data_IF_740864911221
#
_entry.id   IF_740864911221
#
_cell.length_a   1.000
_cell.length_b   1.000
_cell.length_c   1.000
_cell.angle_alpha   90.00
_cell.angle_beta   90.00
_cell.angle_gamma   90.00
#
_symmetry.space_group_name_H-M   'P 1'
#
loop_
_entity.id
_entity.type
_entity.pdbx_description
1 polymer ?
#
# COMPACT_ATOMS: atom_id res chain seq x y z
N UNK A 1 -16.61 -13.87 1.87
CA UNK A 1 -15.89 -15.21 1.57
C UNK A 1 -15.46 -15.41 0.50
N UNK A 2 -13.61 -15.72 0.45
CA UNK A 2 -13.13 -15.75 -0.29
C UNK A 2 -13.44 -16.84 -0.95
N UNK A 3 -12.54 -16.63 -2.09
CA UNK A 3 -12.79 -17.86 -3.69
C UNK A 3 -11.70 -18.22 -3.29
N UNK A 4 -12.22 -19.90 -3.70
CA UNK A 4 -10.83 -20.90 -3.99
C UNK A 4 -11.45 -21.40 -5.50
N UNK A 5 -10.49 -22.41 -6.13
CA UNK A 5 -9.98 -23.29 -7.49
C UNK A 5 -11.76 -23.94 -7.67
N UNK A 6 -12.12 -24.52 -6.95
CA UNK A 6 -13.05 -25.41 -6.82
C UNK A 6 -14.57 -24.16 -7.31
N UNK A 7 -14.79 -23.51 -6.38
CA UNK A 7 -15.42 -22.49 -6.93
C UNK A 7 -15.73 -21.66 -7.94
N UNK A 8 -14.03 -21.70 -8.64
CA UNK A 8 -13.53 -20.74 -9.81
C UNK A 8 -14.14 -22.17 -11.03
N UNK A 9 -14.05 -23.19 -10.49
CA UNK A 9 -14.52 -24.18 -11.41
C UNK A 9 -15.72 -23.83 -12.06
N UNK A 10 -16.72 -24.19 -10.87
CA UNK A 10 -18.39 -24.25 -10.97
C UNK A 10 -18.94 -22.98 -11.34
N UNK A 11 -18.08 -21.61 -11.44
CA UNK A 11 -18.51 -20.35 -11.81
C UNK A 11 -18.21 -20.44 -13.29
N UNK A 12 -17.24 -20.73 -13.64
CA UNK A 12 -16.66 -20.51 -14.89
C UNK A 12 -17.31 -21.61 -15.93
N UNK A 13 -17.95 -22.66 -15.91
CA UNK A 13 -18.73 -23.50 -16.42
C UNK A 13 -18.50 -23.96 -18.00
N UNK A 14 -18.83 -24.54 -18.10
CA UNK A 14 -17.98 -25.46 -19.85
C UNK A 14 -17.59 -24.17 -20.43
N UNK A 15 -17.51 -23.38 -20.61
CA UNK A 15 -17.88 -22.08 -22.08
C UNK A 15 -16.96 -20.99 -21.32
N UNK A 16 -17.19 -20.71 -20.12
CA UNK A 16 -16.59 -19.56 -19.62
C UNK A 16 -15.56 -19.16 -19.72
N UNK A 17 -15.06 -17.82 -19.75
CA UNK A 17 -13.67 -17.60 -20.17
C UNK A 17 -12.75 -17.73 -18.89
N UNK A 18 -11.20 -18.16 -18.73
CA UNK A 18 -10.19 -18.61 -17.99
C UNK A 18 -10.03 -16.92 -17.41
N UNK A 19 -9.75 -17.30 -16.18
CA UNK A 19 -9.80 -15.89 -15.30
C UNK A 19 -8.67 -15.11 -15.83
N UNK A 20 -7.64 -15.52 -16.51
CA UNK A 20 -6.85 -14.65 -17.00
C UNK A 20 -7.20 -13.59 -18.23
N UNK A 21 -7.61 -14.38 -18.86
CA UNK A 21 -8.13 -13.64 -20.47
C UNK A 21 -9.31 -13.45 -20.17
N UNK A 22 -10.17 -13.52 -19.36
CA UNK A 22 -11.20 -11.92 -18.58
C UNK A 22 -10.66 -10.90 -17.86
N UNK A 23 -9.83 -11.01 -17.14
CA UNK A 23 -8.90 -9.93 -16.90
C UNK A 23 -7.66 -9.23 -17.60
N UNK A 24 -7.67 -9.68 -18.77
CA UNK A 24 -7.10 -9.29 -20.10
C UNK A 24 -8.33 -8.30 -20.91
N UNK A 25 -9.17 -9.14 -21.14
CA UNK A 25 -10.01 -8.73 -21.72
C UNK A 25 -10.81 -7.19 -20.82
N UNK A 26 -10.92 -7.36 -19.76
CA UNK A 26 -11.69 -5.65 -19.04
C UNK A 26 -10.62 -4.64 -18.89
N UNK A 27 -8.94 -5.18 -19.36
CA UNK A 27 -7.27 -4.19 -19.31
C UNK A 27 -8.01 -3.68 -20.89
N UNK A 28 -7.80 -4.75 -22.06
CA UNK A 28 -8.26 -4.39 -22.93
C UNK A 28 -9.13 -3.04 -23.31
N UNK A 29 -10.69 -3.70 -22.48
CA UNK A 29 -11.40 -2.51 -23.02
C UNK A 29 -11.51 -0.87 -22.46
N UNK A 30 -10.74 -1.26 -21.06
CA UNK A 30 -9.96 0.43 -20.70
C UNK A 30 -9.00 1.08 -21.48
N UNK A 31 -8.27 0.49 -21.84
CA UNK A 31 -7.57 0.89 -22.95
C UNK A 31 -8.04 1.39 -24.33
N UNK A 32 -9.30 0.81 -24.55
CA UNK A 32 -10.06 1.24 -26.08
C UNK A 32 -11.21 2.18 -25.65
N UNK A 33 -11.40 2.00 -24.41
CA UNK A 33 -12.42 3.61 -24.03
C UNK A 33 -12.30 4.81 -24.02
N UNK A 34 -13.36 5.07 -24.64
CA UNK A 34 -13.70 6.57 -24.71
C UNK A 34 -13.95 7.45 -23.41
N UNK A 35 -14.79 7.08 -23.16
CA UNK A 35 -15.70 7.56 -22.13
C UNK A 35 -14.97 7.44 -20.83
N UNK A 36 -15.10 8.57 -19.83
CA UNK A 36 -14.69 8.18 -18.33
C UNK A 36 -15.13 7.11 -17.60
N UNK A 37 -16.56 7.45 -17.95
CA UNK A 37 -17.51 6.80 -16.98
C UNK A 37 -17.22 5.45 -16.88
N UNK A 38 -16.99 4.89 -18.84
CA UNK A 38 -16.67 3.14 -18.77
C UNK A 38 -15.21 2.79 -18.04
N UNK A 39 -14.57 3.30 -18.41
CA UNK A 39 -12.72 3.48 -17.37
C UNK A 39 -13.44 3.30 -15.97
N UNK A 40 -14.13 4.38 -15.33
CA UNK A 40 -14.11 4.18 -13.66
C UNK A 40 -15.29 2.70 -13.59
N UNK A 41 -15.77 2.24 -14.27
CA UNK A 41 -16.65 0.83 -14.16
C UNK A 41 -15.72 -0.26 -14.67
N UNK A 42 -15.16 -0.03 -15.49
CA UNK A 42 -14.09 -0.95 -15.62
C UNK A 42 -13.12 -0.93 -14.87
N UNK A 43 -12.82 0.02 -13.97
CA UNK A 43 -11.75 0.08 -12.87
C UNK A 43 -12.25 -0.45 -12.05
N UNK A 44 -13.45 0.14 -11.57
CA UNK A 44 -14.54 -1.07 -10.34
C UNK A 44 -14.50 -1.92 -10.39
N UNK A 45 -14.90 -2.55 -11.50
CA UNK A 45 -15.14 -4.08 -11.48
C UNK A 45 -13.59 -4.53 -11.05
N UNK A 46 -12.40 -4.21 -11.78
CA UNK A 46 -11.38 -4.84 -11.48
C UNK A 46 -10.95 -4.61 -9.98
N UNK A 47 -11.20 -3.35 -9.32
CA UNK A 47 -10.97 -3.21 -7.94
C UNK A 47 -12.02 -4.38 -6.95
N UNK A 48 -12.63 -4.42 -7.54
CA UNK A 48 -13.54 -6.00 -6.61
C UNK A 48 -13.00 -7.19 -7.16
N UNK A 49 -12.28 -7.64 -8.03
CA UNK A 49 -11.51 -8.88 -8.36
C UNK A 49 -10.18 -9.08 -7.05
N UNK A 50 -9.77 -7.71 -7.28
CA UNK A 50 -8.51 -7.20 -6.48
C UNK A 50 -9.05 -7.61 -4.66
N UNK A 51 -10.60 -7.52 -4.36
CA UNK A 51 -10.85 -8.20 -3.15
C UNK A 51 -10.15 -9.20 -2.76
N UNK A 52 -10.39 -10.09 -3.46
CA UNK A 52 -10.22 -11.31 -3.05
C UNK A 52 -8.92 -11.89 -3.49
N UNK A 53 -7.94 -12.73 -2.85
CA UNK A 53 -6.63 -13.09 -2.66
C UNK A 53 -6.85 -13.70 -3.57
N UNK A 54 -7.30 -14.51 -3.86
CA UNK A 54 -7.32 -15.73 -5.27
C UNK A 54 -6.68 -15.53 -6.43
N UNK A 55 -7.69 -13.58 -6.59
CA UNK A 55 -7.54 -13.42 -8.17
C UNK A 55 -5.83 -12.67 -8.12
N UNK A 56 -4.74 -12.77 -7.00
CA UNK A 56 -3.90 -12.04 -7.30
C UNK A 56 -2.53 -12.73 -8.08
N UNK A 57 -2.79 -13.62 -7.98
CA UNK A 57 -1.55 -14.55 -9.36
C UNK A 57 -2.25 -14.30 -10.55
N UNK A 58 -3.68 -14.29 -10.85
CA UNK A 58 -4.08 -13.59 -12.27
C UNK A 58 -4.23 -12.26 -12.58
N UNK A 59 -4.20 -11.35 -11.38
CA UNK A 59 -3.73 -10.02 -12.00
C UNK A 59 -2.24 -9.46 -11.59
N UNK A 60 -1.56 -10.10 -11.15
CA UNK A 60 -0.02 -10.29 -11.49
C UNK A 60 0.21 -10.39 -12.90
N UNK A 61 -0.35 -11.33 -13.50
CA UNK A 61 0.21 -11.81 -14.97
C UNK A 61 -0.33 -10.59 -16.07
N UNK A 62 -1.62 -9.99 -15.77
CA UNK A 62 -2.04 -8.54 -16.11
C UNK A 62 -1.19 -7.49 -15.49
N UNK A 63 -0.35 -7.44 -14.53
CA UNK A 63 0.06 -6.18 -14.21
C UNK A 63 1.07 -4.97 -14.97
N UNK A 64 1.22 -6.03 -15.96
CA UNK A 64 2.23 -4.44 -17.07
C UNK A 64 1.22 -4.10 -17.87
N UNK A 65 -0.03 -4.34 -18.00
CA UNK A 65 -0.98 -3.98 -18.90
C UNK A 65 -2.55 -3.09 -17.53
N UNK A 66 -2.37 -3.34 -16.31
CA UNK A 66 -3.00 -2.53 -15.58
C UNK A 66 -2.02 -1.24 -14.93
N UNK A 67 -0.96 -1.11 -15.58
CA UNK A 67 -0.06 0.06 -14.91
C UNK A 67 -1.02 1.32 -15.81
N UNK A 68 -1.40 1.38 -16.82
CA UNK A 68 -2.15 2.62 -17.42
C UNK A 68 -3.44 2.85 -16.94
N UNK A 69 -4.27 1.65 -15.87
CA UNK A 69 -5.70 1.85 -15.43
C UNK A 69 -5.08 2.31 -14.17
N UNK A 70 -3.81 2.28 -13.57
CA UNK A 70 -3.46 2.88 -12.14
C UNK A 70 -3.25 4.75 -12.21
N UNK A 71 -2.80 4.09 -13.47
CA UNK A 71 -2.32 6.39 -14.08
C UNK A 71 -3.92 6.54 -13.57
N UNK A 72 -4.67 6.22 -14.79
CA UNK A 72 -5.49 7.00 -14.82
C UNK A 72 -6.45 7.09 -13.54
N UNK A 73 -6.29 5.95 -12.49
CA UNK A 73 -7.41 6.12 -11.24
C UNK A 73 -6.97 7.14 -10.24
N UNK A 74 -6.30 8.11 -10.07
CA UNK A 74 -5.22 8.98 -9.82
C UNK A 74 -6.49 9.99 -9.09
N UNK A 75 -7.79 9.21 -8.86
CA UNK A 75 -9.08 9.66 -8.06
C UNK A 75 -9.99 8.32 -7.93
N UNK A 76 -9.81 8.02 -6.82
CA UNK A 76 -10.93 7.69 -5.77
C UNK A 76 -11.05 5.72 -5.47
N UNK A 77 -10.74 4.94 -6.35
CA UNK A 77 -11.23 3.29 -5.93
C UNK A 77 -10.20 2.64 -5.65
N UNK A 78 -9.65 2.23 -6.57
CA UNK A 78 -8.62 1.19 -6.75
C UNK A 78 -7.43 1.13 -5.55
N UNK A 79 -7.07 1.85 -4.71
CA UNK A 79 -6.10 1.54 -3.38
C UNK A 79 -6.74 1.16 -2.15
N UNK A 80 -8.12 1.72 -1.79
CA UNK A 80 -8.97 1.29 -0.79
C UNK A 80 -9.36 -0.32 -1.01
N UNK A 81 -9.18 -1.44 -1.93
CA UNK A 81 -9.40 -2.74 -2.28
C UNK A 81 -7.69 -3.47 -1.32
N UNK A 82 -6.79 -2.68 -2.04
CA UNK A 82 -5.48 -2.94 -1.11
C UNK A 82 -5.23 -2.75 0.22
N UNK A 83 -6.18 -2.43 0.74
CA UNK A 83 -5.76 -1.52 2.31
C UNK A 83 -6.70 -2.58 3.02
N UNK A 84 -7.37 -3.41 1.99
CA UNK A 84 -7.82 -4.69 3.19
C UNK A 84 -7.12 -6.56 3.36
N UNK A 85 -5.53 -6.06 2.42
CA UNK A 85 -4.80 -6.97 2.32
C UNK A 85 -3.99 -7.78 3.73
N UNK A 86 -4.60 -8.37 4.66
CA UNK A 86 -4.06 -9.25 5.89
C UNK A 86 -3.89 -10.45 5.80
N UNK A 87 -3.28 -11.02 4.58
CA UNK A 87 -2.72 -12.72 4.93
C UNK A 87 -1.47 -13.31 3.95
N UNK A 88 -1.64 -12.46 2.64
CA UNK A 88 -0.49 -13.02 1.52
C UNK A 88 0.19 -12.50 1.12
N UNK A 89 0.74 -11.47 1.81
CA UNK A 89 1.37 -10.29 0.86
C UNK A 89 3.11 -11.32 0.07
N UNK A 90 3.58 -12.21 0.90
CA UNK A 90 5.05 -12.92 0.87
C UNK A 90 5.08 -13.39 -1.19
N UNK A 91 4.27 -13.68 -1.16
CA UNK A 91 4.18 -13.84 -2.94
C UNK A 91 3.66 -13.31 -3.98
N UNK A 92 4.13 -11.68 -3.69
CA UNK A 92 2.40 -10.98 -4.84
C UNK A 92 3.65 -9.56 -4.80
N UNK A 93 4.87 -9.35 -4.56
CA UNK A 93 5.80 -8.12 -4.78
C UNK A 93 4.99 -7.12 -4.10
N UNK A 94 3.75 -7.16 -3.60
CA UNK A 94 3.04 -5.36 -3.37
C UNK A 94 3.97 -4.92 -2.48
N UNK A 95 4.50 -5.35 -1.94
CA UNK A 95 5.68 -4.14 -1.23
C UNK A 95 5.94 -3.25 -2.11
N UNK A 96 7.07 -4.10 -3.33
CA UNK A 96 7.59 -3.13 -4.11
C UNK A 96 6.72 -2.37 -4.69
N UNK A 97 5.81 -2.92 -5.03
CA UNK A 97 4.54 -1.84 -5.77
C UNK A 97 4.31 -0.73 -4.86
N UNK A 98 3.98 -0.82 -3.56
CA UNK A 98 4.02 0.63 -2.58
C UNK A 98 4.87 1.45 -2.62
N UNK A 99 6.02 0.64 -2.51
CA UNK A 99 7.96 1.84 -2.53
C UNK A 99 7.76 2.41 -3.90
N UNK A 100 7.03 1.72 -5.48
CA UNK A 100 6.84 2.42 -6.25
C UNK A 100 6.20 3.65 -6.21
N UNK A 101 4.69 3.70 -5.51
CA UNK A 101 3.99 4.58 -5.09
C UNK A 101 4.59 6.05 -4.52
N UNK A 102 5.44 5.53 -3.57
CA UNK A 102 6.12 6.28 -2.71
C UNK A 102 7.32 7.41 -3.51
N UNK A 103 7.39 6.88 -4.51
CA UNK A 103 7.98 7.83 -5.78
C UNK A 103 7.32 8.35 -6.75
N UNK A 104 6.04 8.39 -6.62
CA UNK A 104 5.73 8.67 -7.62
C UNK A 104 5.08 10.54 -7.62
N UNK A 105 4.80 11.42 -8.90
CA UNK A 105 4.51 12.88 -8.04
C UNK A 105 2.87 12.92 -7.73
N UNK A 106 2.60 12.06 -7.86
CA UNK A 106 0.97 11.90 -7.29
C UNK A 106 0.82 12.04 -5.33
N UNK A 107 0.77 13.04 -5.32
CA UNK A 107 0.74 12.98 -3.53
C UNK A 107 -0.35 11.81 -3.01
N UNK A 108 -1.60 11.29 -3.73
CA UNK A 108 -2.48 10.76 -3.05
C UNK A 108 -1.80 9.27 -3.72
N UNK A 109 -1.45 8.57 -4.29
CA UNK A 109 -0.31 7.66 -5.01
C UNK A 109 0.06 7.51 -3.85
N UNK A 110 1.42 8.47 -3.22
CA UNK A 110 2.05 8.05 -1.80
C UNK A 110 1.47 8.33 -0.85
N UNK A 111 0.02 8.92 -0.45
CA UNK A 111 -0.66 8.87 0.96
C UNK A 111 -0.89 7.18 0.86
N UNK A 112 -1.37 6.58 -0.59
CA UNK A 112 -2.02 5.21 -0.75
C UNK A 112 -1.14 4.25 -0.42
N UNK A 113 0.13 4.39 -0.90
CA UNK A 113 1.45 3.44 -1.15
C UNK A 113 2.33 3.47 0.58
N UNK A 114 2.01 4.48 1.32
CA UNK A 114 2.61 4.54 2.75
C UNK A 114 1.67 4.00 3.11
N UNK A 115 -0.03 4.27 3.41
CA UNK A 115 -1.49 3.42 3.57
C UNK A 115 -0.63 1.72 3.80
N UNK A 116 -0.81 1.31 2.67
CA UNK A 116 -0.76 0.05 2.33
C UNK A 116 1.06 -0.60 3.44
N UNK A 117 1.87 0.20 2.91
CA UNK A 117 2.80 -0.25 3.91
C UNK A 117 2.73 -0.34 5.18
N UNK A 118 1.73 0.62 5.89
CA UNK A 118 1.68 1.00 7.17
C UNK A 118 0.76 -0.04 7.75
N UNK A 119 0.11 -0.89 6.90
CA UNK A 119 -0.74 -1.78 7.21
C UNK A 119 -0.20 -3.40 7.21
N UNK A 120 0.50 -2.91 6.49
CA UNK A 120 1.55 -4.77 6.29
C UNK A 120 2.34 -5.06 6.62
N UNK A 121 3.13 -3.82 7.52
CA UNK A 121 4.04 -3.82 8.12
C UNK A 121 4.10 -4.34 9.80
N UNK A 122 2.31 -4.72 10.20
CA UNK A 122 2.02 -5.12 11.01
C UNK A 122 2.28 -6.58 10.92
N UNK A 123 3.02 -7.48 10.31
CA UNK A 123 3.22 -8.43 9.79
C UNK A 123 4.87 -8.35 9.59
N UNK A 124 5.48 -8.85 10.42
CA UNK A 124 7.12 -9.00 10.62
C UNK A 124 7.90 -9.43 8.96
N UNK A 125 6.98 -9.96 8.65
CA UNK A 125 7.87 -10.78 7.71
C UNK A 125 7.81 -9.93 6.72
N UNK A 126 6.37 -9.45 6.29
CA UNK A 126 6.29 -7.74 5.57
C UNK A 126 7.20 -6.66 6.04
N UNK A 127 7.68 -6.43 7.04
CA UNK A 127 8.53 -5.66 7.64
C UNK A 127 10.28 -5.35 7.14
N UNK A 128 10.31 -6.65 7.24
CA UNK A 128 11.53 -7.16 6.47
C UNK A 128 11.35 -7.01 5.03
N UNK A 129 10.22 -7.53 4.13
CA UNK A 129 10.90 -7.34 2.76
C UNK A 129 10.76 -5.93 2.52
N UNK A 130 10.08 -4.91 3.09
CA UNK A 130 10.11 -3.45 3.40
C UNK A 130 11.56 -2.68 3.70
N UNK A 131 12.38 -3.45 4.57
CA UNK A 131 13.57 -3.36 5.05
C UNK A 131 14.56 -3.80 3.55
N UNK A 132 14.38 -5.25 3.43
CA UNK A 132 14.89 -5.65 1.70
C UNK A 132 15.30 -4.57 0.97
N UNK A 133 13.75 -3.84 0.22
CA UNK A 133 13.59 -3.50 -0.85
C UNK A 133 13.89 -2.18 -0.64
N UNK A 134 15.24 -1.39 0.10
CA UNK A 134 15.38 -0.05 0.83
C UNK A 134 14.57 1.06 0.90
N UNK A 135 13.28 0.06 1.47
CA UNK A 135 12.11 1.06 1.66
C UNK A 135 11.77 2.26 2.83
N UNK A 136 13.13 2.21 3.77
CA UNK A 136 13.01 2.80 4.92
C UNK A 136 13.37 4.24 4.25
N UNK A 137 13.90 4.99 3.81
CA UNK A 137 14.60 6.41 3.16
C UNK A 137 13.32 6.81 2.42
N UNK A 138 12.47 6.17 2.12
CA UNK A 138 11.79 6.55 1.16
C UNK A 138 10.20 6.89 2.18
N UNK A 139 9.79 6.06 3.08
CA UNK A 139 9.09 6.09 4.12
C UNK A 139 9.65 7.37 4.98
N UNK A 140 10.57 7.26 5.57
CA UNK A 140 11.13 8.36 6.35
C UNK A 140 11.27 10.03 5.28
N UNK A 141 11.06 9.99 3.92
CA UNK A 141 10.97 11.42 3.16
C UNK A 141 9.75 11.71 3.44
N UNK A 142 8.77 10.41 3.51
CA UNK A 142 6.96 10.75 3.67
C UNK A 142 6.59 11.83 5.08
N UNK A 143 7.80 11.94 5.80
CA UNK A 143 7.23 12.41 6.96
C UNK A 143 7.72 14.34 6.40
N UNK A 144 8.38 14.76 5.87
CA UNK A 144 8.25 15.75 4.93
C UNK A 144 7.21 15.96 4.35
N UNK A 145 6.06 15.08 3.78
CA UNK A 145 4.99 15.41 3.25
C UNK A 145 3.89 16.46 3.18
N UNK A 146 3.28 17.37 2.73
CA UNK A 146 2.62 18.16 2.66
C UNK A 146 0.94 17.97 3.24
N UNK A 147 0.55 16.03 2.85
CA UNK A 147 -0.54 15.74 3.35
C UNK A 147 -0.46 14.91 4.62
N UNK A 148 -1.69 15.43 5.49
CA UNK A 148 -1.70 15.08 7.45
C UNK A 148 -1.60 13.62 6.98
N UNK A 149 -2.40 12.83 5.96
CA UNK A 149 -2.41 11.28 6.06
C UNK A 149 -1.31 10.43 6.08
N UNK A 150 -0.17 10.92 5.40
CA UNK A 150 0.91 10.50 4.64
C UNK A 150 1.89 10.52 5.44
N UNK A 151 1.82 11.36 6.46
CA UNK A 151 2.53 11.74 7.74
C UNK A 151 1.91 10.92 8.65
N UNK A 152 0.89 10.31 8.80
CA UNK A 152 0.30 9.44 10.16
C UNK A 152 1.24 8.32 9.55
N UNK A 153 0.69 7.88 8.63
CA UNK A 153 0.84 6.98 7.88
C UNK A 153 2.56 6.32 7.88
N UNK A 154 3.68 6.75 7.91
CA UNK A 154 4.73 7.22 7.95
C UNK A 154 5.11 6.93 9.37
N UNK A 155 4.52 7.59 10.50
CA UNK A 155 4.71 7.06 11.43
C UNK A 155 4.51 5.77 12.23
N UNK A 156 3.32 5.48 11.69
CA UNK A 156 2.82 4.44 11.86
C UNK A 156 3.57 3.05 11.24
N UNK A 157 3.90 2.95 10.11
CA UNK A 157 4.72 2.18 9.33
C UNK A 157 6.23 2.54 10.57
N UNK A 158 6.86 3.50 10.25
CA UNK A 158 7.94 3.32 11.35
C UNK A 158 7.94 2.85 12.72
N UNK A 159 7.01 2.93 13.14
CA UNK A 159 6.72 2.24 14.67
C UNK A 159 6.68 1.10 14.42
N UNK A 160 6.49 -0.08 13.55
CA UNK A 160 6.61 -1.46 13.32
C UNK A 160 7.96 -1.73 12.68
N UNK A 161 8.35 -0.77 11.33
CA UNK A 161 9.54 -0.95 11.21
C UNK A 161 10.94 -1.11 12.17
N UNK A 162 10.68 -0.44 13.29
CA UNK A 162 11.59 0.06 14.07
C UNK A 162 12.44 -0.96 14.80
N UNK A 163 12.90 -1.79 14.44
CA UNK A 163 13.42 -3.58 15.77
C UNK A 163 15.04 -2.94 15.72
N UNK A 164 15.78 -3.93 16.34
CA UNK A 164 16.92 -4.40 16.91
C UNK A 164 17.89 -4.21 15.56
N UNK A 165 17.37 -5.04 14.27
CA UNK A 165 18.24 -4.88 12.82
C UNK A 165 18.64 -3.68 12.27
N UNK A 166 17.52 -2.78 12.55
CA UNK A 166 17.21 -1.39 11.55
C UNK A 166 17.22 -0.12 12.63
N UNK A 167 17.40 -0.06 13.55
CA UNK A 167 17.61 1.04 14.48
C UNK A 167 18.02 1.98 14.35
N UNK A 168 19.43 1.45 13.58
CA UNK A 168 20.79 2.43 13.79
C UNK A 168 20.32 3.03 12.34
N UNK A 169 19.50 2.64 11.27
CA UNK A 169 19.03 3.41 9.94
C UNK A 169 18.44 4.14 10.43
N UNK A 170 16.67 3.79 11.42
CA UNK A 170 15.79 4.90 11.31
C UNK A 170 15.89 5.92 12.65
N UNK A 171 17.10 5.69 13.52
CA UNK A 171 17.09 6.29 15.11
C UNK A 171 18.10 7.46 14.25
N UNK A 172 17.89 7.82 13.18
CA UNK A 172 19.06 8.90 12.55
C UNK A 172 18.91 10.09 13.51
N UNK A 173 19.50 11.07 13.87
CA UNK A 173 19.39 12.48 14.75
C UNK A 173 17.82 13.19 13.98
N UNK A 174 18.31 13.41 12.68
CA UNK A 174 17.12 13.79 11.73
C UNK A 174 15.91 13.70 12.09
N UNK A 175 15.68 12.52 11.68
CA UNK A 175 14.31 11.28 12.25
C UNK A 175 14.08 11.51 13.13
N UNK A 176 14.63 11.84 14.74
CA UNK A 176 14.19 11.62 15.64
C UNK A 176 13.61 12.77 15.98
N UNK A 177 14.59 14.09 15.37
CA UNK A 177 14.14 15.31 15.74
C UNK A 177 12.70 15.75 15.05
N UNK A 178 12.27 15.25 13.63
CA UNK A 178 11.20 15.38 13.21
C UNK A 178 10.13 14.99 14.09
N UNK A 179 10.51 13.51 14.55
CA UNK A 179 8.82 12.93 15.60
C UNK A 179 9.08 13.30 16.35
N UNK A 180 10.01 13.74 17.50
CA UNK A 180 10.02 14.67 18.13
C UNK A 180 8.97 16.11 18.52
N UNK A 181 8.93 17.03 16.95
CA UNK A 181 8.07 18.11 16.69
C UNK A 181 6.76 17.43 16.22
N UNK A 182 6.35 16.44 15.95
CA UNK A 182 5.54 15.40 16.07
C UNK A 182 4.66 15.46 16.98
N UNK A 183 5.37 14.97 18.06
CA UNK A 183 5.17 14.87 19.61
C UNK A 183 4.57 15.95 20.07
N UNK A 184 5.23 17.02 19.88
CA UNK A 184 4.68 18.14 20.43
C UNK A 184 3.82 18.83 19.56
N UNK A 185 3.41 18.69 18.60
CA UNK A 185 2.32 19.41 17.83
C UNK A 185 1.11 18.75 17.89
N UNK A 186 0.55 18.62 19.10
CA UNK A 186 -0.52 18.39 19.70
C UNK A 186 -2.21 19.23 19.44
N UNK A 187 -1.82 20.35 19.61
CA UNK A 187 -2.59 21.26 18.56
C UNK A 187 -2.59 21.44 16.91
N UNK A 188 -1.90 21.04 16.21
CA UNK A 188 -1.86 20.69 15.06
C UNK A 188 -3.08 19.03 14.75
N UNK A 189 -2.27 18.05 15.10
CA UNK A 189 -3.57 16.64 15.51
C UNK A 189 -2.91 16.13 16.51
N UNK A 190 -4.10 15.24 16.88
CA UNK A 190 -3.84 14.83 18.18
C UNK A 190 -3.24 13.25 18.05
N UNK A 191 -3.61 12.99 16.54
CA UNK A 191 -3.61 11.41 16.03
C UNK A 191 -1.78 11.55 15.78
N UNK A 192 -1.07 12.93 15.48
CA UNK A 192 0.20 12.83 15.22
C UNK A 192 1.08 12.78 16.35
N UNK A 193 0.40 13.48 17.59
CA UNK A 193 0.96 13.73 19.01
C UNK A 193 0.94 12.37 19.36
N UNK A 194 0.38 11.66 19.48
CA UNK A 194 -0.57 10.44 20.01
C UNK A 194 0.91 9.34 19.35
N UNK A 195 0.78 9.48 18.08
CA UNK A 195 1.71 8.44 17.69
C UNK A 195 3.36 8.03 17.12
N UNK A 196 3.53 9.97 17.26
CA UNK A 196 5.19 9.78 17.49
C UNK A 196 5.39 9.16 19.11
N UNK A 197 4.43 10.11 19.98
CA UNK A 197 4.83 9.57 21.31
C UNK A 197 5.00 8.04 21.59
N UNK A 198 4.26 7.17 21.14
CA UNK A 198 3.90 5.90 21.17
C UNK A 198 5.16 5.68 20.30
N UNK A 199 5.91 6.10 18.95
CA UNK A 199 7.18 5.50 18.75
C UNK A 199 8.59 5.61 19.86
N UNK A 200 8.37 7.10 20.23
CA UNK A 200 9.34 7.62 21.22
C UNK A 200 9.70 6.88 22.17
N UNK A 201 8.11 6.71 23.42
CA UNK A 201 8.51 5.47 24.27
C UNK A 201 8.76 4.18 23.95
N UNK A 202 8.42 3.71 22.69
CA UNK A 202 8.74 2.22 22.75
C UNK A 202 10.31 1.98 21.85
N UNK A 203 10.90 3.08 21.44
CA UNK A 203 11.97 2.57 20.27
C UNK A 203 13.31 3.41 20.76
N UNK A 204 13.13 5.22 21.54
CA UNK A 204 14.20 5.96 22.23
C UNK A 204 14.08 5.37 23.62
N UNK A 205 15.42 4.80 23.91
CA UNK A 205 15.84 4.75 25.25
C UNK A 205 15.47 6.21 25.96
N UNK A 206 14.68 6.23 26.93
CA UNK A 206 14.50 7.75 27.58
C UNK A 206 15.95 7.58 28.54
N UNK A 207 16.75 8.61 27.97
CA UNK A 207 17.70 9.05 29.49
C UNK A 207 17.20 9.24 30.44
N UNK A 208 17.82 8.05 31.26
CA UNK A 208 17.68 8.23 33.06
C UNK A 208 18.59 9.82 33.19
#
# INVERSE_FOLDING_TARGET
MFTNSQRQEERTGKYGTPRVEYLQQLVTQFQNASSEETKEKIVANLANFAYDPYNFTFLRQVKKLLNECFEYCNHRIFLVSCLNISCDVKQLNVIELFLDCLTEPNEKLVEFGIGGICNACADPANAALVTQNDGIPLIVQCLSSPVRSTVNYALGALYYLCNASNKEKILKPEVIDAIKSYAAASEVSTSFSNLAQAFLDKHVPQAY
#
